data_IF_289939307256
#
_entry.id   IF_289939307256
#
_cell.length_a   1.000
_cell.length_b   1.000
_cell.length_c   1.000
_cell.angle_alpha   90.00
_cell.angle_beta   90.00
_cell.angle_gamma   90.00
#
_symmetry.space_group_name_H-M   'P 1'
#
loop_
_entity.id
_entity.type
_entity.pdbx_description
1 polymer ?
#
# COMPACT_ATOMS: atom_id res chain seq x y z
N UNK A 1 -21.38 14.39 -3.19
CA UNK A 1 -22.00 13.27 -2.45
C UNK A 1 -21.15 12.55 -2.16
N UNK A 2 -19.64 12.77 -1.62
CA UNK A 2 -18.94 12.03 -1.72
C UNK A 2 -19.30 10.79 -0.44
N UNK A 3 -19.15 9.53 -0.86
CA UNK A 3 -19.40 8.56 0.06
C UNK A 3 -18.31 8.58 1.03
N UNK A 4 -18.90 9.25 2.20
CA UNK A 4 -17.23 8.89 3.60
C UNK A 4 -17.10 7.40 3.48
N UNK A 5 -16.24 6.47 2.77
CA UNK A 5 -15.44 5.14 3.04
C UNK A 5 -15.47 5.41 4.54
N UNK A 6 -15.72 4.27 5.43
CA UNK A 6 -15.24 4.28 6.65
C UNK A 6 -13.72 3.97 6.29
N UNK A 7 -13.01 4.76 7.81
CA UNK A 7 -11.47 4.73 7.91
C UNK A 7 -11.32 3.86 9.07
N UNK A 8 -10.18 3.35 8.53
CA UNK A 8 -9.41 2.02 9.94
C UNK A 8 -7.82 2.87 10.29
N UNK A 9 -7.91 2.58 11.41
CA UNK A 9 -6.01 2.97 11.75
C UNK A 9 -5.44 1.69 11.54
N UNK A 10 -4.33 1.83 11.08
CA UNK A 10 -3.85 0.22 10.33
C UNK A 10 -2.05 0.14 11.03
N UNK A 11 -2.15 -0.59 11.51
CA UNK A 11 -0.36 -0.72 11.19
C UNK A 11 0.16 -1.22 10.50
N UNK A 12 1.33 -0.88 9.63
CA UNK A 12 1.87 -1.68 8.22
C UNK A 12 3.33 -1.75 8.64
N UNK A 13 3.68 -3.57 8.50
CA UNK A 13 5.26 -3.42 7.71
C UNK A 13 5.55 -2.56 6.75
N UNK A 14 6.55 -1.60 6.64
CA UNK A 14 7.77 -1.28 5.61
C UNK A 14 8.36 -2.65 4.44
N UNK A 15 7.72 -2.74 3.82
CA UNK A 15 8.21 -3.68 2.82
C UNK A 15 8.38 -3.10 1.57
N UNK A 16 10.18 -3.23 1.62
CA UNK A 16 11.22 -2.42 -0.16
C UNK A 16 10.38 -3.43 -0.99
N UNK A 17 10.21 -4.71 -0.43
CA UNK A 17 9.80 -6.11 -1.74
C UNK A 17 8.38 -5.56 -2.07
N UNK A 18 7.60 -5.01 -1.56
CA UNK A 18 6.73 -4.99 -2.17
C UNK A 18 6.32 -3.58 -3.19
N UNK A 19 5.56 -3.96 -4.24
CA UNK A 19 5.69 -2.82 -4.75
C UNK A 19 4.06 -1.88 -4.90
N UNK A 20 3.23 -2.31 -4.30
CA UNK A 20 1.60 -1.73 -3.59
C UNK A 20 1.60 -2.28 -2.37
N UNK A 21 1.24 -1.55 -1.63
CA UNK A 21 0.71 -1.45 -0.40
C UNK A 21 -0.56 -2.82 -0.01
N UNK A 22 -0.51 -3.39 0.46
CA UNK A 22 -0.91 -4.52 0.56
C UNK A 22 -1.98 -4.46 2.19
N UNK A 23 -4.28 -4.21 2.18
CA UNK A 23 -4.68 -4.04 3.16
C UNK A 23 -4.89 -5.61 3.30
N UNK A 24 -5.16 -6.21 4.77
CA UNK A 24 -6.29 -7.59 5.22
C UNK A 24 -6.94 -7.40 4.79
N UNK A 25 -7.77 -8.38 4.33
CA UNK A 25 -9.02 -8.15 3.90
C UNK A 25 -9.93 -7.43 4.53
N UNK A 26 -9.83 -8.32 6.25
CA UNK A 26 -11.24 -7.37 7.25
C UNK A 26 -10.68 -5.80 7.22
N UNK A 27 -9.62 -4.89 6.83
CA UNK A 27 -9.72 -3.96 6.68
C UNK A 27 -10.36 -3.40 5.15
N UNK A 28 -9.91 -3.77 4.32
CA UNK A 28 -10.16 -3.39 2.95
C UNK A 28 -11.99 -3.74 2.88
N UNK A 29 -12.42 -4.62 3.83
CA UNK A 29 -14.14 -4.73 3.71
C UNK A 29 -14.66 -3.89 4.72
N UNK A 30 -13.97 -3.77 5.76
CA UNK A 30 -14.38 -2.38 6.36
C UNK A 30 -14.57 -1.00 5.99
N UNK A 31 -13.84 -0.95 5.64
CA UNK A 31 -14.04 0.67 4.95
C UNK A 31 -14.32 0.66 3.24
N UNK A 32 -14.95 -0.58 2.83
CA UNK A 32 -15.98 -0.69 1.96
C UNK A 32 -15.12 -0.67 0.56
N UNK A 33 -14.15 -0.68 0.36
CA UNK A 33 -13.12 -0.81 -0.64
C UNK A 33 -13.85 -2.17 -1.75
N UNK A 34 -13.71 -1.46 -3.24
CA UNK A 34 -13.95 -2.54 -4.04
C UNK A 34 -13.04 -2.81 -4.89
N UNK A 35 -12.93 -4.42 -5.50
CA UNK A 35 -12.01 -4.50 -6.87
C UNK A 35 -12.23 -3.52 -8.19
N UNK A 36 -11.10 -3.30 -8.59
CA UNK A 36 -11.12 -2.20 -9.88
C UNK A 36 -10.54 -2.81 -10.70
N UNK A 37 -9.09 -3.56 -11.02
CA UNK A 37 -8.71 -4.17 -11.63
C UNK A 37 -7.93 -5.12 -11.13
N UNK A 38 -7.42 -6.68 -11.72
CA UNK A 38 -7.12 -7.77 -11.20
C UNK A 38 -5.25 -7.38 -11.73
N UNK A 39 -4.41 -7.87 -11.35
CA UNK A 39 -3.25 -8.03 -11.45
C UNK A 39 -2.20 -8.66 -10.92
N UNK A 40 -1.34 -9.55 -11.74
CA UNK A 40 -0.32 -11.14 -11.49
C UNK A 40 0.85 -10.33 -10.35
N UNK A 41 1.04 -10.79 -9.29
CA UNK A 41 2.49 -10.82 -8.48
C UNK A 41 3.14 -11.88 -8.47
N UNK A 42 4.40 -11.67 -8.50
CA UNK A 42 5.46 -12.79 -8.40
C UNK A 42 5.60 -12.47 -6.37
N UNK A 43 5.35 -13.88 -5.95
CA UNK A 43 5.95 -14.05 -4.62
C UNK A 43 7.35 -13.80 -4.47
N UNK A 44 7.80 -13.80 -2.77
CA UNK A 44 9.23 -14.10 -3.21
C UNK A 44 9.73 -15.52 -3.24
N UNK A 45 9.04 -16.82 -3.31
CA UNK A 45 9.14 -17.80 -3.88
C UNK A 45 9.03 -18.09 -5.27
N UNK A 46 8.86 -16.97 -5.70
CA UNK A 46 8.71 -17.05 -7.29
C UNK A 46 7.32 -17.89 -7.95
N UNK A 47 6.77 -17.83 -6.53
CA UNK A 47 5.34 -18.25 -7.19
C UNK A 47 4.24 -16.90 -7.91
N UNK A 48 3.23 -16.89 -8.48
CA UNK A 48 2.54 -15.89 -9.24
C UNK A 48 1.40 -16.00 -8.75
N UNK A 49 0.59 -15.02 -8.20
CA UNK A 49 -0.40 -15.10 -7.83
C UNK A 49 -1.42 -13.76 -8.38
N UNK A 50 -2.64 -13.92 -8.82
CA UNK A 50 -3.62 -12.95 -9.14
C UNK A 50 -3.96 -12.11 -8.07
N UNK A 51 -4.19 -10.77 -8.01
CA UNK A 51 -4.71 -10.31 -7.07
C UNK A 51 -5.80 -9.24 -7.22
N UNK A 52 -6.63 -8.67 -6.36
CA UNK A 52 -7.14 -7.39 -6.60
C UNK A 52 -7.06 -6.68 -5.99
N UNK A 53 -6.96 -5.45 -6.81
CA UNK A 53 -6.34 -3.91 -6.76
C UNK A 53 -7.71 -3.10 -6.58
N UNK A 54 -7.20 -2.12 -5.64
CA UNK A 54 -8.44 -0.73 -5.60
C UNK A 54 -7.32 0.23 -5.54
N UNK A 55 -8.05 1.37 -4.79
CA UNK A 55 -7.32 2.54 -4.86
C UNK A 55 -7.86 2.82 -3.60
N UNK A 56 -6.86 3.44 -2.18
CA UNK A 56 -7.05 4.03 -1.30
C UNK A 56 -6.70 5.19 -0.92
N UNK A 57 -7.28 6.16 0.01
CA UNK A 57 -6.69 7.37 -0.01
C UNK A 57 -5.95 7.24 1.50
N UNK A 58 -4.87 7.54 2.02
CA UNK A 58 -4.18 7.32 3.16
C UNK A 58 -3.39 8.33 3.78
N UNK A 59 -3.34 8.36 5.33
CA UNK A 59 -2.92 9.46 6.13
C UNK A 59 -2.05 8.71 6.59
N UNK A 60 -0.33 9.68 6.70
CA UNK A 60 0.74 8.56 7.94
C UNK A 60 1.34 10.57 8.22
N UNK A 61 2.27 10.54 9.35
CA UNK A 61 3.12 11.50 9.88
C UNK A 61 3.54 12.34 8.98
N UNK A 62 4.20 11.61 7.40
CA UNK A 62 5.21 12.11 6.91
C UNK A 62 3.95 12.76 5.62
N UNK A 63 2.55 12.45 5.40
CA UNK A 63 1.67 13.01 4.91
C UNK A 63 0.46 11.96 4.24
N UNK A 64 -0.21 12.64 3.47
CA UNK A 64 -1.58 12.01 3.00
C UNK A 64 -1.44 11.87 1.05
N UNK A 65 -2.14 10.93 0.93
CA UNK A 65 -2.12 10.59 -0.78
C UNK A 65 -3.01 9.30 -1.15
N UNK A 66 -3.24 9.58 -2.41
CA UNK A 66 -4.26 8.72 -2.94
C UNK A 66 -3.38 7.41 -3.84
N UNK A 67 -2.97 6.17 -3.22
CA UNK A 67 -2.20 5.00 -3.78
C UNK A 67 -3.21 3.60 -3.87
N UNK A 68 -2.26 3.09 -4.97
CA UNK A 68 -3.07 1.95 -5.37
C UNK A 68 -2.53 0.92 -4.47
N UNK A 69 -3.87 -0.01 -3.75
CA UNK A 69 -3.72 -0.77 -2.90
C UNK A 69 -3.72 -2.58 -3.36
N UNK A 70 -3.10 -3.55 -2.77
CA UNK A 70 -3.47 -4.99 -2.93
C UNK A 70 -4.88 -4.92 -1.85
N UNK A 71 -5.64 -5.48 -2.39
CA UNK A 71 -6.87 -6.66 -1.83
C UNK A 71 -6.43 -7.35 -0.99
N UNK A 72 -5.69 -8.23 0.07
CA UNK A 72 -5.16 -8.71 0.86
C UNK A 72 -6.50 -10.02 1.02
N UNK A 73 -6.18 -11.31 0.94
CA UNK A 73 -7.01 -12.41 1.26
C UNK A 73 -6.76 -12.72 2.78
N UNK A 74 -7.50 -13.83 3.18
CA UNK A 74 -7.33 -14.34 4.44
C UNK A 74 -5.88 -14.66 5.23
N UNK A 75 -5.39 -14.11 6.04
CA UNK A 75 -4.23 -14.20 6.95
C UNK A 75 -2.85 -13.23 6.21
N UNK A 76 -3.34 -12.58 5.26
CA UNK A 76 -2.21 -11.66 4.34
C UNK A 76 -2.03 -10.22 5.38
N UNK A 77 -1.08 -9.96 6.05
CA UNK A 77 -0.22 -8.53 7.04
C UNK A 77 -0.79 -7.75 6.03
N UNK A 78 -0.97 -6.49 6.87
CA UNK A 78 -0.38 -5.17 6.15
C UNK A 78 0.78 -4.65 5.55
N UNK A 79 1.08 -4.48 4.67
CA UNK A 79 2.00 -4.04 3.97
C UNK A 79 2.37 -2.83 3.64
N UNK A 80 3.16 -1.71 3.72
CA UNK A 80 3.78 -0.60 3.20
C UNK A 80 4.50 -0.96 2.18
N UNK A 81 3.98 -0.68 0.74
CA UNK A 81 4.88 -0.74 -0.05
C UNK A 81 5.26 0.27 -1.23
N UNK A 82 6.26 0.31 -2.12
CA UNK A 82 7.02 1.28 -2.55
C UNK A 82 6.77 2.55 -2.72
N UNK A 83 5.68 1.78 -4.13
CA UNK A 83 4.79 2.97 -4.89
C UNK A 83 3.95 4.18 -3.78
N UNK A 84 3.18 3.82 -2.47
CA UNK A 84 2.92 4.37 -1.22
C UNK A 84 4.03 5.35 -0.95
N UNK A 85 5.50 4.71 -0.38
CA UNK A 85 6.46 5.83 -0.38
C UNK A 85 6.67 6.60 -1.19
N UNK A 86 6.75 6.54 -2.61
CA UNK A 86 7.08 7.25 -3.40
C UNK A 86 6.66 8.49 -3.84
N UNK A 87 5.03 8.18 -3.99
CA UNK A 87 4.08 8.99 -3.87
C UNK A 87 4.12 10.18 -2.69
N UNK A 88 4.68 9.65 -1.84
CA UNK A 88 4.68 10.65 -0.25
C UNK A 88 5.80 11.18 -0.40
N UNK A 89 6.73 11.09 -1.53
CA UNK A 89 8.29 11.54 -1.84
C UNK A 89 9.06 11.06 -0.46
N UNK A 90 9.16 9.91 -0.50
CA UNK A 90 9.97 9.19 0.62
C UNK A 90 11.01 7.89 -0.19
N UNK A 91 11.69 7.92 0.60
CA UNK A 91 12.57 6.48 0.10
C UNK A 91 12.85 5.92 1.50
N UNK A 92 12.88 4.42 1.42
CA UNK A 92 13.19 3.70 2.75
C UNK A 92 14.88 3.02 3.01
N UNK A 93 15.33 3.72 4.07
CA UNK A 93 16.68 2.86 3.99
C UNK A 93 16.75 1.38 4.46
N UNK A 94 17.07 0.33 4.00
CA UNK A 94 16.86 -0.84 4.90
C UNK A 94 17.97 -1.30 6.37
N UNK A 95 19.06 -0.02 6.00
CA UNK A 95 20.27 -0.63 6.76
C UNK A 95 19.68 -0.03 8.43
N UNK A 96 19.54 1.06 8.33
CA UNK A 96 19.36 1.93 9.66
C UNK A 96 17.63 2.09 10.13
N UNK A 97 16.92 1.29 8.92
CA UNK A 97 15.24 1.43 8.90
C UNK A 97 14.53 2.83 9.43
N UNK A 98 14.85 3.65 8.38
CA UNK A 98 14.45 5.03 8.47
C UNK A 98 13.95 5.07 7.16
N UNK A 99 13.12 6.25 7.37
CA UNK A 99 12.38 6.91 5.83
C UNK A 99 12.96 8.01 5.85
N UNK A 100 13.23 8.70 4.47
CA UNK A 100 14.03 9.71 4.43
C UNK A 100 13.44 10.23 2.82
N UNK A 101 13.48 11.65 2.98
CA UNK A 101 13.34 12.38 1.66
C UNK A 101 13.65 12.23 0.38
N UNK A 102 12.68 11.83 -0.64
CA UNK A 102 13.11 11.77 -1.49
C UNK A 102 13.66 12.91 -2.30
N UNK A 103 14.62 12.83 -2.87
CA UNK A 103 15.22 13.79 -4.17
C UNK A 103 14.37 14.36 -5.48
N UNK A 104 13.54 15.11 -5.65
CA UNK A 104 12.24 15.38 -6.61
C UNK A 104 13.09 15.57 -8.07
N UNK A 105 13.39 15.54 -8.85
CA UNK A 105 14.21 16.06 -9.95
C UNK A 105 12.86 16.52 -10.93
N UNK A 106 13.07 17.73 -11.50
CA UNK A 106 12.25 17.78 -13.10
C UNK A 106 12.88 18.10 -13.78
N UNK A 107 13.07 18.07 -14.87
CA UNK A 107 13.90 17.86 -16.14
C UNK A 107 13.40 18.89 -16.95
#
# INVERSE_FOLDING_TARGET
MERCLEQENVKFLVDSGAIYSLLPKAVWETIGLKPKRELSFTLADGTTVERSVSEAFVTFPQGEAHTPVILGEEGDEALLGVVTLEILGLVFNPFNRTLHPMRMLLC
#
